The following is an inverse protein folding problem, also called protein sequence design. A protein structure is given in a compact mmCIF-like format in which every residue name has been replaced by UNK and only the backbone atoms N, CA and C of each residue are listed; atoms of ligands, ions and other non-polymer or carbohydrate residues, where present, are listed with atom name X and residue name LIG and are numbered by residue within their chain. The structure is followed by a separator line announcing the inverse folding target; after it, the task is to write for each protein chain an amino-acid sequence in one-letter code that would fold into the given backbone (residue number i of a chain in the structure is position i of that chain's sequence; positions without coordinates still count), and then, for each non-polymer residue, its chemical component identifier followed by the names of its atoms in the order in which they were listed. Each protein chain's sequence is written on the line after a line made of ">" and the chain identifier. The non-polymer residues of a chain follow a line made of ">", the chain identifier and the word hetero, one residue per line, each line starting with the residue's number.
data_IF_235279842230
#
_entry.id   IF_235279842230
#
_cell.length_a   1.000
_cell.length_b   1.000
_cell.length_c   1.000
_cell.angle_alpha   90.00
_cell.angle_beta   90.00
_cell.angle_gamma   90.00
#
_symmetry.space_group_name_H-M   'P 1'
#
loop_
_entity.id
_entity.type
_entity.pdbx_description
1 polymer ?
#
# COMPACT_ATOMS: atom_id res chain seq x y z
N UNK A 1 -8.28 1.92 -9.71
CA UNK A 1 -7.06 1.82 -9.02
C UNK A 1 -6.21 2.43 -10.37
N UNK A 2 -5.32 2.93 -9.83
CA UNK A 2 -3.96 3.30 -10.49
C UNK A 2 -3.30 2.14 -10.82
N UNK A 3 -2.91 1.93 -12.18
CA UNK A 3 -2.07 0.91 -12.59
C UNK A 3 -0.36 0.98 -11.67
N UNK A 4 0.01 1.93 -11.55
CA UNK A 4 1.02 2.09 -10.52
C UNK A 4 1.22 0.82 -9.34
N UNK A 5 0.43 0.62 -8.93
CA UNK A 5 -0.48 -0.76 -8.02
C UNK A 5 -0.06 -1.87 -7.98
N UNK A 6 0.28 -2.39 -9.68
CA UNK A 6 0.59 -3.20 -9.89
C UNK A 6 1.44 -4.01 -10.28
N UNK A 7 2.42 -4.59 -9.36
CA UNK A 7 3.58 -4.70 -9.29
C UNK A 7 4.43 -4.99 -11.01
N UNK A 8 3.39 -6.01 -11.69
CA UNK A 8 4.06 -6.63 -12.84
C UNK A 8 4.30 -5.62 -13.91
N UNK A 9 3.53 -4.52 -13.72
CA UNK A 9 2.99 -3.17 -14.88
C UNK A 9 3.67 -2.01 -14.64
N UNK A 10 4.84 -2.09 -13.34
CA UNK A 10 5.85 -0.53 -13.79
C UNK A 10 6.51 0.26 -14.56
N UNK A 11 6.51 -0.63 -15.46
CA UNK A 11 6.89 0.09 -16.73
C UNK A 11 6.38 -0.26 -18.04
N UNK A 12 4.78 -0.70 -18.09
CA UNK A 12 4.58 -0.98 -19.28
C UNK A 12 3.19 -0.78 -19.40
N UNK A 13 2.66 -0.14 -20.02
CA UNK A 13 1.09 0.58 -20.46
C UNK A 13 0.22 -0.62 -20.73
N UNK A 14 -0.45 -0.84 -19.98
CA UNK A 14 -1.78 -1.92 -19.73
C UNK A 14 -2.53 -2.08 -21.15
N UNK A 15 -3.05 -3.12 -21.66
CA UNK A 15 -3.67 -3.29 -22.58
C UNK A 15 -4.57 -4.62 -22.72
N UNK A 16 -5.79 -4.07 -23.08
CA UNK A 16 -6.56 -5.51 -22.52
C UNK A 16 -6.18 -7.13 -23.05
N UNK A 17 -6.37 -7.77 -22.37
CA UNK A 17 -5.93 -9.51 -22.52
C UNK A 17 -4.56 -9.25 -22.63
N UNK A 18 -3.65 -8.33 -22.00
CA UNK A 18 -1.98 -8.32 -21.66
C UNK A 18 -1.77 -9.48 -20.28
N UNK A 19 -1.56 -10.17 -20.48
CA UNK A 19 -0.78 -11.26 -19.58
C UNK A 19 0.83 -10.95 -19.41
N UNK A 20 0.76 -10.84 -17.70
CA UNK A 20 2.40 -9.67 -17.44
C UNK A 20 2.87 -10.82 -16.78
N UNK A 21 4.26 -10.90 -16.90
CA UNK A 21 5.49 -11.79 -16.35
C UNK A 21 5.38 -11.96 -14.99
N UNK A 22 5.26 -13.13 -14.73
CA UNK A 22 5.13 -13.44 -12.92
C UNK A 22 6.09 -12.50 -12.02
N UNK A 23 6.13 -12.00 -11.09
CA UNK A 23 6.75 -11.22 -10.43
C UNK A 23 6.77 -11.76 -8.60
N UNK A 24 8.14 -12.26 -8.04
CA UNK A 24 8.17 -13.43 -7.27
C UNK A 24 8.61 -12.03 -6.04
N UNK A 25 7.57 -12.76 -4.81
CA UNK A 25 7.52 -11.09 -3.25
C UNK A 25 8.55 -11.82 -2.71
N UNK A 26 9.52 -11.13 -2.34
CA UNK A 26 10.90 -11.70 -1.73
C UNK A 26 10.47 -11.75 -0.33
N UNK A 27 9.35 -11.36 0.29
CA UNK A 27 8.70 -11.64 1.51
C UNK A 27 8.82 -12.93 1.71
N UNK A 28 7.78 -13.18 1.27
CA UNK A 28 7.07 -14.88 1.58
C UNK A 28 7.07 -15.80 0.04
N UNK A 29 7.93 -15.33 -0.98
CA UNK A 29 8.55 -16.38 -2.00
C UNK A 29 7.20 -16.72 -2.71
N UNK A 30 6.40 -15.91 -2.74
CA UNK A 30 5.29 -16.04 -3.33
C UNK A 30 5.27 -15.64 -5.07
N UNK A 31 4.60 -16.02 -5.81
CA UNK A 31 4.90 -15.27 -7.28
C UNK A 31 3.29 -14.77 -7.81
N UNK A 32 3.15 -13.78 -8.44
CA UNK A 32 2.20 -13.18 -8.82
C UNK A 32 1.93 -12.63 -10.29
N UNK A 33 0.95 -12.67 -10.48
CA UNK A 33 0.81 -12.01 -12.27
C UNK A 33 -0.29 -11.77 -12.05
N UNK A 34 -0.79 -10.95 -13.46
CA UNK A 34 -2.02 -10.16 -13.92
C UNK A 34 -2.17 -10.36 -14.99
N UNK A 35 -3.72 -10.91 -15.56
CA UNK A 35 -4.15 -10.63 -16.32
C UNK A 35 -5.44 -9.20 -16.93
N UNK A 36 -5.03 -8.56 -18.01
CA UNK A 36 -5.82 -7.23 -17.88
C UNK A 36 -6.95 -7.40 -18.49
N UNK A 37 -8.26 -8.04 -17.99
CA UNK A 37 -9.50 -7.56 -17.98
C UNK A 37 -10.41 -6.44 -19.12
N UNK A 38 -9.61 -4.95 -18.51
CA UNK A 38 -10.42 -4.23 -19.47
C UNK A 38 -9.60 -2.69 -18.86
N UNK A 39 -9.09 -2.20 -19.55
CA UNK A 39 -8.28 -0.43 -19.28
C UNK A 39 -9.57 0.38 -19.74
N UNK A 40 -9.57 1.45 -18.38
CA UNK A 40 -10.20 2.96 -18.38
C UNK A 40 -9.32 3.58 -18.70
N UNK A 41 -9.08 4.27 -19.82
CA UNK A 41 -8.34 5.37 -20.43
C UNK A 41 -8.41 6.52 -20.19
N UNK A 42 -9.92 6.74 -19.67
CA UNK A 42 -10.66 8.56 -19.47
C UNK A 42 -10.98 8.63 -18.09
N UNK A 43 -10.58 9.43 -17.36
CA UNK A 43 -11.42 9.75 -15.71
C UNK A 43 -12.34 9.17 -15.64
N UNK A 44 -12.91 8.17 -15.58
CA UNK A 44 -14.58 7.96 -14.81
C UNK A 44 -14.55 8.15 -13.31
N UNK A 45 -15.72 8.86 -13.20
CA UNK A 45 -16.40 9.75 -12.15
C UNK A 45 -16.44 7.99 -11.09
N UNK A 46 -16.03 7.88 -10.05
CA UNK A 46 -16.33 6.54 -9.41
C UNK A 46 -17.49 6.44 -8.53
N UNK A 47 -18.33 5.33 -8.50
CA UNK A 47 -19.30 5.07 -8.13
C UNK A 47 -19.39 5.86 -7.04
N UNK A 48 -20.66 5.66 -6.24
CA UNK A 48 -20.84 6.41 -4.54
C UNK A 48 -20.67 5.58 -3.98
N UNK A 49 -20.67 4.20 -4.25
CA UNK A 49 -20.44 2.79 -3.15
C UNK A 49 -18.19 2.86 -3.31
N UNK A 50 -17.72 2.84 -4.33
CA UNK A 50 -16.51 3.01 -4.32
C UNK A 50 -15.90 4.04 -3.39
N UNK A 51 -16.76 5.02 -3.33
CA UNK A 51 -15.77 6.39 -2.82
C UNK A 51 -16.11 6.16 -1.73
N UNK A 52 -17.03 5.84 -1.34
CA UNK A 52 -17.20 5.23 0.33
C UNK A 52 -16.21 4.42 1.32
N UNK A 53 -15.85 3.51 0.50
CA UNK A 53 -14.94 2.78 0.98
C UNK A 53 -14.11 3.46 0.98
N UNK A 54 -13.31 4.37 0.07
CA UNK A 54 -12.55 4.75 -0.25
C UNK A 54 -12.06 5.76 1.11
N UNK A 55 -13.20 7.21 1.07
CA UNK A 55 -13.21 8.18 2.23
C UNK A 55 -13.04 7.14 3.87
N UNK A 56 -13.33 6.06 4.06
CA UNK A 56 -13.44 5.64 4.94
C UNK A 56 -12.50 5.19 5.53
N UNK A 57 -11.55 4.36 4.48
CA UNK A 57 -10.30 4.12 4.43
C UNK A 57 -8.96 4.78 4.76
N UNK A 58 -9.35 6.25 4.16
CA UNK A 58 -8.80 7.52 4.20
C UNK A 58 -8.74 7.80 6.16
N UNK A 59 -10.24 7.87 6.18
CA UNK A 59 -10.44 8.53 7.36
C UNK A 59 -9.79 7.67 8.61
N UNK A 60 -9.89 6.33 7.87
CA UNK A 60 -9.32 5.26 9.21
C UNK A 60 -7.76 5.57 9.93
N UNK A 61 -7.08 5.11 8.29
CA UNK A 61 -5.61 6.16 8.48
C UNK A 61 -5.30 7.70 9.27
N UNK A 62 -5.96 8.62 9.41
CA UNK A 62 -6.07 9.87 9.77
C UNK A 62 -6.19 9.51 11.27
N UNK A 63 -7.57 8.80 11.57
CA UNK A 63 -7.40 8.23 12.70
C UNK A 63 -6.62 7.69 13.30
N UNK A 64 -5.85 6.56 13.36
CA UNK A 64 -4.17 6.31 13.58
C UNK A 64 -3.18 7.19 13.83
N UNK A 65 -3.21 7.52 12.64
CA UNK A 65 -1.80 8.96 13.04
C UNK A 65 -1.85 9.61 14.18
N UNK A 66 -3.27 10.00 13.84
CA UNK A 66 -3.98 11.13 15.25
C UNK A 66 -3.92 10.01 16.83
N UNK A 67 -4.00 9.14 16.90
CA UNK A 67 -4.04 7.76 17.85
C UNK A 67 -2.32 7.72 18.25
N UNK A 68 -1.53 7.32 17.34
CA UNK A 68 0.07 7.24 17.65
C UNK A 68 0.39 8.94 18.44
N UNK A 69 0.33 9.72 17.51
CA UNK A 69 0.61 10.96 17.99
C UNK A 69 0.20 10.83 19.66
N UNK A 70 -0.71 11.21 19.89
CA UNK A 70 -1.44 11.04 20.74
C UNK A 70 -0.58 10.26 22.30
N UNK A 71 -0.81 8.50 21.40
CA UNK A 71 -0.16 7.87 22.77
C UNK A 71 1.60 8.32 22.66
N UNK A 72 2.32 8.84 21.98
CA UNK A 72 3.61 8.80 21.91
C UNK A 72 3.57 10.17 22.77
N UNK A 73 2.75 11.34 22.98
CA UNK A 73 3.00 12.06 23.73
C UNK A 73 2.34 12.12 24.93
N UNK A 74 1.48 11.01 25.39
CA UNK A 74 1.15 11.05 26.86
C UNK A 74 1.86 10.17 27.25
N UNK A 75 3.23 9.25 26.91
CA UNK A 75 3.86 8.10 26.76
C UNK A 75 5.32 8.24 26.29
N UNK A 76 6.45 9.33 26.80
CA UNK A 76 7.55 9.32 25.94
C UNK A 76 8.49 8.24 26.61
N UNK A 77 8.59 7.98 25.26
CA UNK A 77 9.36 6.29 25.23
C UNK A 77 11.00 7.26 25.85
N UNK A 78 12.09 6.93 26.52
CA UNK A 78 13.28 7.24 26.11
C UNK A 78 14.12 6.34 25.98
N UNK A 79 14.83 5.72 24.86
CA UNK A 79 15.70 4.82 24.78
C UNK A 79 17.55 5.09 25.61
N UNK A 80 17.46 4.08 26.28
CA UNK A 80 18.85 3.40 26.69
C UNK A 80 20.01 3.46 26.02
N UNK A 81 20.41 3.87 25.18
CA UNK A 81 21.14 3.92 24.03
C UNK A 81 22.78 2.97 24.44
N UNK A 82 23.08 2.65 25.55
CA UNK A 82 24.33 1.79 26.31
C UNK A 82 23.84 0.42 26.07
N UNK A 83 22.52 0.12 26.03
CA UNK A 83 22.08 -1.19 26.61
C UNK A 83 21.37 -1.53 25.06
N UNK A 84 20.93 -0.64 23.94
CA UNK A 84 20.56 -1.13 22.80
C UNK A 84 21.45 -1.55 22.36
N UNK A 85 22.64 -0.36 22.13
CA UNK A 85 24.06 -0.79 21.40
C UNK A 85 24.86 -2.14 21.99
N UNK A 86 24.49 -3.00 22.92
CA UNK A 86 24.98 -4.05 23.20
C UNK A 86 24.61 -5.30 22.63
N UNK A 87 23.26 -5.08 22.45
CA UNK A 87 22.39 -5.70 21.55
C UNK A 87 22.77 -6.08 20.15
N UNK A 88 22.91 -4.70 19.40
CA UNK A 88 22.71 -4.68 18.14
C UNK A 88 24.41 -5.05 17.90
N UNK A 89 25.28 -5.76 18.52
CA UNK A 89 26.45 -5.96 18.14
C UNK A 89 27.03 -7.36 18.78
#
# INVERSE_FOLDING_TARGET
>A
LEWSQIQSLKNTTPTKGLLTKPVVHISDNSASFAYILQVFDKPTPRSFEESKGMLVNMYQQTLEENLDRQLRKKYPVTIHQKELDKILH
#
